data_IF_033745999863
#
_entry.id   IF_033745999863
#
_cell.length_a   1.000
_cell.length_b   1.000
_cell.length_c   1.000
_cell.angle_alpha   90.00
_cell.angle_beta   90.00
_cell.angle_gamma   90.00
#
_symmetry.space_group_name_H-M   'P 1'
#
loop_
_entity.id
_entity.type
_entity.pdbx_description
1 polymer ?
#
# COMPACT_ATOMS: atom_id res chain seq x y z
N UNK A 1 -39.84 -13.06 9.13
CA UNK A 1 -40.40 -12.92 7.91
C UNK A 1 -40.49 -11.88 6.48
N UNK A 2 -38.96 -11.77 6.21
CA UNK A 2 -38.51 -12.86 5.27
C UNK A 2 -36.85 -11.97 5.02
N UNK A 3 -35.84 -12.31 6.14
CA UNK A 3 -34.62 -12.42 5.38
C UNK A 3 -33.80 -12.76 4.25
N UNK A 4 -34.44 -11.88 3.05
CA UNK A 4 -33.70 -11.60 1.49
C UNK A 4 -32.13 -12.38 2.20
N UNK A 5 -31.90 -13.52 1.67
CA UNK A 5 -30.48 -13.77 1.32
C UNK A 5 -29.89 -13.62 0.15
N UNK A 6 -29.59 -12.70 0.33
CA UNK A 6 -28.32 -12.16 -1.19
C UNK A 6 -27.55 -13.24 -1.74
N UNK A 7 -27.94 -13.85 -2.85
CA UNK A 7 -27.17 -15.08 -3.46
C UNK A 7 -26.09 -14.26 -4.28
N UNK A 8 -24.81 -14.21 -4.31
CA UNK A 8 -24.16 -13.82 -5.25
C UNK A 8 -23.84 -14.84 -6.63
N UNK A 9 -24.14 -13.51 -8.00
CA UNK A 9 -23.88 -14.02 -9.17
C UNK A 9 -22.31 -14.08 -9.69
N UNK A 10 -21.95 -15.09 -10.63
CA UNK A 10 -20.04 -15.22 -10.49
C UNK A 10 -20.20 -13.93 -11.93
N UNK A 11 -18.82 -13.07 -11.27
CA UNK A 11 -17.91 -12.48 -11.53
C UNK A 11 -18.19 -11.96 -13.30
N UNK A 12 -18.81 -10.53 -13.74
CA UNK A 12 -18.79 -10.07 -14.51
C UNK A 12 -17.02 -10.64 -15.67
N UNK A 13 -16.85 -11.10 -16.91
CA UNK A 13 -15.25 -11.49 -16.76
C UNK A 13 -14.69 -9.71 -17.84
N UNK A 14 -15.54 -8.81 -18.16
CA UNK A 14 -15.07 -7.44 -18.56
C UNK A 14 -15.53 -6.40 -17.45
N UNK A 15 -15.36 -6.49 -16.26
CA UNK A 15 -15.81 -5.56 -14.97
C UNK A 15 -15.33 -5.58 -13.74
N UNK A 16 -14.33 -4.80 -13.49
CA UNK A 16 -14.04 -4.99 -11.93
C UNK A 16 -14.96 -4.73 -10.98
N UNK A 17 -15.98 -4.82 -10.84
CA UNK A 17 -17.12 -4.83 -9.78
C UNK A 17 -18.24 -6.15 -9.92
N UNK A 18 -18.94 -6.91 -9.11
CA UNK A 18 -20.03 -7.77 -9.31
C UNK A 18 -20.90 -7.07 -9.52
N UNK A 19 -22.07 -7.63 -10.44
CA UNK A 19 -23.10 -6.77 -11.36
C UNK A 19 -23.82 -7.35 -10.14
N UNK A 20 -24.79 -6.49 -9.51
CA UNK A 20 -26.34 -5.81 -8.69
C UNK A 20 -27.07 -5.98 -10.12
N UNK A 21 -28.02 -6.47 -10.11
CA UNK A 21 -29.71 -6.41 -10.55
C UNK A 21 -29.90 -4.83 -10.33
N UNK A 22 -29.98 -3.79 -10.81
CA UNK A 22 -30.71 -2.49 -10.43
C UNK A 22 -31.91 -3.14 -9.63
N UNK A 23 -32.14 -3.02 -8.27
CA UNK A 23 -33.54 -3.17 -7.67
C UNK A 23 -34.24 -1.99 -8.32
N UNK A 24 -35.96 -2.25 -8.24
CA UNK A 24 -36.53 -1.27 -8.56
C UNK A 24 -37.15 -0.29 -7.97
N UNK A 25 -35.99 -0.12 -6.56
CA UNK A 25 -36.38 0.61 -5.64
C UNK A 25 -35.59 1.09 -4.72
N UNK A 26 -34.08 1.69 -4.70
CA UNK A 26 -32.94 2.21 -4.63
C UNK A 26 -33.10 2.90 -3.09
N UNK A 27 -33.73 2.38 -2.22
CA UNK A 27 -34.10 3.13 -0.09
C UNK A 27 -32.79 4.01 0.15
N UNK A 28 -31.92 4.52 -0.82
CA UNK A 28 -30.60 5.26 -0.11
C UNK A 28 -31.43 7.04 -0.94
N UNK A 29 -32.33 6.49 -1.75
CA UNK A 29 -32.41 7.81 -2.26
C UNK A 29 -33.60 8.45 -2.24
N UNK A 30 -34.14 7.64 -0.66
CA UNK A 30 -35.41 8.05 -0.11
C UNK A 30 -35.51 9.27 0.59
N UNK A 31 -36.22 10.38 1.39
CA UNK A 31 -36.67 11.31 1.89
C UNK A 31 -36.32 10.85 3.08
N UNK A 32 -36.21 10.00 4.15
CA UNK A 32 -35.82 9.57 4.96
C UNK A 32 -34.60 8.73 5.40
N UNK A 33 -33.47 8.39 4.20
CA UNK A 33 -32.50 8.44 4.20
C UNK A 33 -31.74 9.83 4.03
N UNK A 34 -32.43 10.54 3.28
CA UNK A 34 -31.80 12.39 3.31
C UNK A 34 -31.44 12.69 4.62
N UNK A 35 -32.81 12.80 5.56
CA UNK A 35 -33.24 13.31 6.48
C UNK A 35 -32.06 12.63 7.77
N UNK A 36 -31.92 11.61 7.62
CA UNK A 36 -30.99 10.73 8.30
C UNK A 36 -29.23 11.11 8.32
N UNK A 37 -29.18 11.29 6.64
CA UNK A 37 -28.13 11.81 6.54
C UNK A 37 -27.54 13.54 6.86
N UNK A 38 -28.69 14.00 7.03
CA UNK A 38 -28.86 15.13 7.31
C UNK A 38 -28.21 15.69 9.20
N UNK A 39 -29.25 14.93 9.99
CA UNK A 39 -28.98 14.66 11.08
C UNK A 39 -27.78 14.34 11.27
N UNK A 40 -26.94 13.36 11.06
CA UNK A 40 -25.72 12.95 11.09
C UNK A 40 -24.43 13.56 10.98
N UNK A 41 -25.07 14.51 10.06
CA UNK A 41 -24.34 15.95 9.68
C UNK A 41 -23.62 15.70 8.25
N UNK A 42 -23.94 14.67 7.76
CA UNK A 42 -23.23 14.27 6.09
C UNK A 42 -23.89 15.57 5.10
N UNK A 43 -22.92 16.26 4.93
CA UNK A 43 -22.72 17.72 3.86
C UNK A 43 -22.70 17.36 2.91
N UNK A 44 -23.55 16.83 1.81
CA UNK A 44 -23.34 16.41 0.54
C UNK A 44 -22.76 17.84 -0.62
N UNK A 45 -22.22 17.25 -0.69
CA UNK A 45 -20.72 18.17 -1.73
C UNK A 45 -20.02 18.86 -1.17
N UNK A 46 -19.45 18.66 -0.04
CA UNK A 46 -18.49 18.62 0.96
C UNK A 46 -17.26 18.69 -0.64
N UNK A 47 -16.64 19.34 -1.47
CA UNK A 47 -15.61 18.65 -1.97
C UNK A 47 -14.75 17.73 -0.95
N UNK A 48 -14.03 16.50 -1.54
CA UNK A 48 -13.30 16.14 -0.63
C UNK A 48 -12.04 16.55 -0.66
N UNK A 49 -11.37 17.72 0.17
CA UNK A 49 -10.28 17.92 0.62
C UNK A 49 -9.54 16.61 1.36
N UNK A 50 -9.54 15.89 0.31
CA UNK A 50 -9.01 14.79 1.13
C UNK A 50 -6.95 14.81 0.88
N UNK A 51 -6.74 15.25 1.40
CA UNK A 51 -4.71 15.92 1.43
C UNK A 51 -4.65 17.07 2.28
N UNK A 52 -3.45 17.04 2.30
CA UNK A 52 -2.89 18.22 3.10
C UNK A 52 -3.21 19.55 2.42
N UNK A 53 -4.13 20.57 2.99
CA UNK A 53 -4.57 22.08 2.65
C UNK A 53 -2.97 22.46 1.69
N UNK A 54 -3.17 22.99 1.00
CA UNK A 54 -1.84 23.44 -0.26
C UNK A 54 -1.50 24.33 0.80
N UNK A 55 -0.36 24.68 0.81
CA UNK A 55 0.75 25.24 1.76
C UNK A 55 0.18 27.07 0.71
N UNK A 56 0.15 27.66 1.42
CA UNK A 56 -0.45 29.33 0.97
C UNK A 56 0.66 29.55 0.18
N UNK A 57 0.81 31.03 -0.48
CA UNK A 57 1.83 31.07 -1.32
C UNK A 57 3.10 31.89 -1.33
N UNK A 58 2.47 32.54 -0.33
CA UNK A 58 3.39 33.94 0.59
C UNK A 58 4.15 33.29 1.42
N UNK A 59 3.53 32.11 1.96
CA UNK A 59 4.79 31.10 2.52
C UNK A 59 5.87 30.57 2.24
N UNK A 60 5.46 30.02 0.84
CA UNK A 60 6.69 29.36 0.19
C UNK A 60 7.55 30.54 -0.56
N UNK A 61 7.08 31.66 -0.66
CA UNK A 61 7.85 32.48 -1.11
C UNK A 61 9.09 32.96 -0.71
N UNK A 62 8.28 33.05 0.89
CA UNK A 62 9.55 33.56 2.21
C UNK A 62 10.04 32.49 2.43
N UNK A 63 10.27 31.04 2.49
CA UNK A 63 10.42 30.04 2.78
C UNK A 63 11.41 29.79 1.64
N UNK A 64 11.59 30.18 -0.06
CA UNK A 64 12.52 30.07 -0.10
C UNK A 64 13.76 31.25 -0.27
N UNK A 65 13.22 32.49 0.51
CA UNK A 65 13.72 33.68 0.35
C UNK A 65 14.89 33.47 1.51
N UNK A 66 14.93 32.22 2.68
CA UNK A 66 15.57 31.58 3.43
C UNK A 66 16.32 30.69 3.22
N UNK A 67 16.37 30.35 1.87
CA UNK A 67 17.21 28.91 1.16
C UNK A 67 18.50 29.10 2.02
N UNK A 68 19.18 30.39 0.85
CA UNK A 68 20.54 30.76 1.29
C UNK A 68 21.10 30.76 2.63
N UNK A 69 20.43 31.36 3.36
CA UNK A 69 20.82 30.94 5.45
C UNK A 69 20.80 30.13 5.49
N UNK A 70 19.71 29.44 5.19
CA UNK A 70 19.82 27.27 5.12
C UNK A 70 21.09 26.68 5.09
N UNK A 71 21.37 27.00 3.72
CA UNK A 71 22.81 26.65 2.82
C UNK A 71 23.91 26.77 3.74
N UNK A 72 23.92 27.84 3.94
CA UNK A 72 25.06 28.47 4.81
C UNK A 72 25.40 27.79 6.33
N UNK A 73 23.91 27.29 7.50
CA UNK A 73 23.77 26.84 8.34
C UNK A 73 24.23 25.56 8.04
N UNK A 74 23.87 24.84 7.07
CA UNK A 74 24.50 23.77 6.39
C UNK A 74 25.61 23.48 6.65
N UNK A 75 26.47 24.05 5.77
CA UNK A 75 27.86 24.12 5.46
C UNK A 75 28.55 24.47 7.26
N UNK A 76 28.51 25.18 7.68
CA UNK A 76 28.69 25.68 9.15
C UNK A 76 28.67 24.22 9.92
N UNK A 77 27.42 23.60 10.15
CA UNK A 77 27.25 22.23 10.62
C UNK A 77 28.01 21.04 10.14
N UNK A 78 28.54 21.07 8.85
CA UNK A 78 29.46 19.87 8.16
C UNK A 78 30.82 19.95 9.41
N UNK A 79 31.27 20.73 9.91
CA UNK A 79 32.87 21.14 10.47
C UNK A 79 32.13 20.89 12.01
N UNK A 80 30.69 20.91 12.26
CA UNK A 80 30.99 20.22 14.11
C UNK A 80 31.86 19.85 14.53
N UNK A 81 31.89 19.37 15.95
CA UNK A 81 32.43 18.75 16.31
C UNK A 81 31.64 17.19 17.26
N UNK A 82 30.41 17.71 16.75
CA UNK A 82 29.20 16.54 16.45
C UNK A 82 29.12 15.43 15.28
N UNK A 83 30.32 14.38 15.02
CA UNK A 83 29.94 13.38 14.44
C UNK A 83 28.46 12.95 13.57
N UNK A 84 27.41 13.15 14.54
CA UNK A 84 26.07 12.25 13.75
C UNK A 84 25.09 13.82 13.17
N UNK A 85 25.83 15.16 13.56
CA UNK A 85 25.23 16.16 12.84
C UNK A 85 25.60 16.59 11.57
N UNK A 86 27.42 16.67 11.72
CA UNK A 86 28.46 16.21 10.76
C UNK A 86 27.81 15.63 9.38
N UNK A 87 27.82 14.32 9.60
CA UNK A 87 27.31 13.36 9.01
C UNK A 87 26.08 13.79 8.13
N UNK A 88 24.82 13.94 8.93
CA UNK A 88 23.60 14.43 8.48
C UNK A 88 23.34 15.58 7.71
N UNK A 89 24.43 17.03 7.84
CA UNK A 89 24.49 17.80 7.37
C UNK A 89 24.97 17.61 5.49
N UNK A 90 25.79 16.48 6.03
CA UNK A 90 26.61 16.08 5.02
C UNK A 90 25.97 15.28 3.77
N UNK A 91 24.60 14.09 4.55
CA UNK A 91 24.32 13.27 3.42
C UNK A 91 22.86 14.34 3.16
N UNK A 92 22.42 15.20 3.47
CA UNK A 92 21.44 16.20 3.27
C UNK A 92 22.13 17.18 1.44
N UNK A 93 23.54 17.57 1.77
CA UNK A 93 23.57 18.49 0.77
C UNK A 93 24.17 17.41 -0.01
N UNK A 94 24.56 16.13 -0.11
CA UNK A 94 25.02 14.93 -1.02
C UNK A 94 24.00 13.94 -1.53
N UNK A 95 22.49 14.00 -1.00
CA UNK A 95 22.16 13.16 -1.11
C UNK A 95 20.57 13.44 -2.55
N UNK A 96 21.04 14.98 -3.09
CA UNK A 96 20.38 14.98 -4.25
C UNK A 96 20.88 14.93 -5.28
N UNK A 97 22.03 14.54 -5.18
CA UNK A 97 23.14 14.55 -6.33
C UNK A 97 23.57 13.07 -6.69
N UNK A 98 23.74 12.46 -5.84
CA UNK A 98 24.01 10.69 -5.65
C UNK A 98 22.90 9.90 -5.84
N UNK A 99 22.72 9.19 -6.60
CA UNK A 99 21.36 8.41 -6.78
C UNK A 99 21.60 7.43 -5.79
N UNK A 100 21.17 6.91 -4.67
CA UNK A 100 20.83 6.26 -4.15
C UNK A 100 20.95 4.57 -4.60
N UNK A 101 21.47 3.61 -4.61
CA UNK A 101 20.82 2.33 -4.88
C UNK A 101 20.18 1.62 -4.68
N UNK A 102 19.02 1.35 -5.45
CA UNK A 102 17.94 0.43 -5.31
C UNK A 102 17.67 -0.65 -4.29
N UNK A 103 17.13 -0.32 -3.29
CA UNK A 103 17.60 -1.61 -2.06
C UNK A 103 16.24 -2.27 -1.28
N UNK A 104 15.46 -2.09 -2.86
CA UNK A 104 13.74 -2.87 -2.18
C UNK A 104 13.78 -3.82 -3.57
N UNK A 105 13.91 -5.41 -2.92
CA UNK A 105 13.73 -6.47 -3.45
C UNK A 105 12.16 -6.73 -3.17
N UNK A 106 10.74 -6.05 -4.03
CA UNK A 106 9.73 -6.86 -3.21
C UNK A 106 9.47 -8.08 -4.15
N UNK A 107 9.19 -9.07 -3.22
CA UNK A 107 8.99 -10.55 -3.87
C UNK A 107 7.57 -10.62 -3.29
N UNK A 108 7.03 -10.16 -4.42
CA UNK A 108 5.40 -10.89 -4.13
C UNK A 108 5.39 -12.18 -4.53
N UNK A 109 5.50 -13.15 -3.33
CA UNK A 109 4.53 -14.23 -3.49
C UNK A 109 3.17 -13.95 -3.56
N UNK A 110 1.98 -14.50 -4.67
CA UNK A 110 0.59 -14.67 -4.30
C UNK A 110 0.71 -15.79 -4.31
N UNK A 111 0.14 -15.92 -2.89
CA UNK A 111 -0.59 -17.78 -2.71
C UNK A 111 -1.74 -17.68 -3.32
N UNK A 112 -2.10 -18.55 -4.24
CA UNK A 112 -3.46 -19.24 -4.41
C UNK A 112 -3.81 -19.65 -3.31
N UNK A 113 -4.96 -19.11 -2.88
CA UNK A 113 -5.65 -19.91 -1.76
C UNK A 113 -6.26 -21.50 -1.95
N UNK A 114 -6.94 -21.53 -3.29
CA UNK A 114 -7.20 -22.41 -4.08
C UNK A 114 -6.27 -23.96 -3.89
N UNK A 115 -5.20 -23.42 -4.65
CA UNK A 115 -3.81 -24.75 -3.99
C UNK A 115 -3.40 -24.64 -2.94
N UNK A 116 -3.63 -23.88 -2.00
CA UNK A 116 -3.36 -23.99 -0.79
C UNK A 116 -4.38 -24.96 0.14
N UNK A 117 -5.69 -25.03 -0.93
CA UNK A 117 -7.02 -25.84 -0.24
C UNK A 117 -6.45 -27.13 -1.32
N UNK A 118 -6.32 -27.34 -2.59
CA UNK A 118 -6.22 -28.13 -3.01
C UNK A 118 -5.03 -28.94 -2.47
N UNK A 119 -3.69 -28.33 -2.34
CA UNK A 119 -2.91 -29.28 -1.38
C UNK A 119 -3.03 -29.81 0.32
N UNK A 120 -3.82 -29.31 0.91
CA UNK A 120 -4.20 -29.60 1.71
C UNK A 120 -5.49 -30.89 1.78
N UNK A 121 -5.81 -30.84 0.88
CA UNK A 121 -6.98 -31.63 0.34
C UNK A 121 -6.08 -33.16 -0.26
N UNK A 122 -5.30 -32.84 -1.32
CA UNK A 122 -4.34 -33.92 -1.76
C UNK A 122 -3.56 -34.31 -0.36
N UNK A 123 -2.91 -33.68 0.72
CA UNK A 123 -2.43 -33.94 1.87
C UNK A 123 -2.99 -35.28 2.33
N UNK A 124 -4.34 -34.78 2.48
CA UNK A 124 -5.50 -35.14 3.62
C UNK A 124 -5.78 -36.42 2.65
N UNK A 125 -6.01 -36.64 1.71
CA UNK A 125 -6.07 -37.70 0.57
C UNK A 125 -5.21 -38.67 0.36
N UNK A 126 -3.92 -38.61 1.29
CA UNK A 126 -2.99 -38.99 0.73
C UNK A 126 -1.82 -39.36 -0.58
N UNK A 127 -2.33 -38.11 -1.35
CA UNK A 127 -1.46 -38.25 -2.67
C UNK A 127 -0.21 -37.99 -2.48
N UNK A 128 -0.23 -36.36 -2.01
CA UNK A 128 0.85 -36.22 -1.79
C UNK A 128 1.81 -36.41 -0.38
N UNK A 129 2.48 -37.67 -0.68
CA UNK A 129 3.96 -38.21 0.58
C UNK A 129 5.38 -37.14 0.07
N UNK A 130 5.31 -36.66 1.22
CA UNK A 130 6.50 -35.37 0.94
C UNK A 130 7.91 -36.84 1.14
N UNK A 131 7.88 -37.74 -0.45
CA UNK A 131 9.41 -38.25 -0.27
C UNK A 131 9.95 -37.28 -0.74
N UNK A 132 11.39 -36.69 0.25
CA UNK A 132 12.32 -36.27 -0.50
C UNK A 132 12.89 -37.27 -0.68
N UNK A 133 13.69 -37.88 -2.19
CA UNK A 133 14.64 -38.55 -2.61
C UNK A 133 15.76 -37.77 -2.68
N UNK A 134 16.16 -38.35 -1.62
CA UNK A 134 18.02 -38.23 -1.48
C UNK A 134 18.58 -39.21 -2.26
N UNK A 135 18.69 -39.14 -3.51
CA UNK A 135 19.46 -39.43 -4.05
C UNK A 135 21.38 -39.80 -3.52
N UNK A 136 21.64 -40.55 -2.78
CA UNK A 136 23.30 -39.96 -2.56
C UNK A 136 24.13 -40.00 -3.42
N UNK A 137 24.52 -38.61 -4.02
CA UNK A 137 25.85 -38.80 -4.86
C UNK A 137 26.84 -39.61 -4.01
N UNK A 138 27.26 -40.59 -5.45
CA UNK A 138 28.45 -41.28 -5.18
C UNK A 138 29.81 -40.89 -5.06
N UNK A 139 29.98 -40.68 -4.00
CA UNK A 139 31.81 -39.85 -3.70
C UNK A 139 32.37 -40.96 -3.97
N UNK A 140 32.54 -41.31 -4.88
CA UNK A 140 33.78 -41.99 -5.85
C UNK A 140 35.14 -41.08 -5.36
N UNK A 141 35.51 -41.84 -4.36
CA UNK A 141 37.25 -41.17 -3.62
C UNK A 141 37.93 -42.57 -4.67
N UNK A 142 38.46 -42.54 -5.69
CA UNK A 142 39.20 -42.91 -6.64
C UNK A 142 40.66 -42.04 -5.93
N UNK A 143 41.00 -43.33 -5.31
CA UNK A 143 42.99 -43.07 -5.08
C UNK A 143 43.70 -43.06 -6.67
#
# INVERSE_FOLDING_TARGET
MDTETRERLPRNPNGNSPHYKPVAFDQRKTEAHAAHCRAVGFQPGHKRMGGRKPIPEEIKMHLGEMVEDALVRLHELMYSEKDAVALAAVDKVISPFVPKAARKIEISHEHSVSDLLQRVNDKRAGLITNVIDVIPEDDGDDI
#
